data_IF_692555557325
#
_entry.id   IF_692555557325
#
_cell.length_a   1.000
_cell.length_b   1.000
_cell.length_c   1.000
_cell.angle_alpha   90.00
_cell.angle_beta   90.00
_cell.angle_gamma   90.00
#
_symmetry.space_group_name_H-M   'P 1'
#
loop_
_entity.id
_entity.type
_entity.pdbx_description
1 polymer ?
#
# COMPACT_ATOMS: atom_id res chain seq x y z
N UNK A 1 -15.16 -12.12 -10.83
CA UNK A 1 -13.45 -11.70 -10.41
C UNK A 1 -13.46 -9.50 -10.82
N UNK A 2 -12.89 -9.61 -9.61
CA UNK A 2 -12.14 -8.09 -9.39
C UNK A 2 -10.73 -8.14 -9.97
N UNK A 3 -10.06 -7.01 -10.66
CA UNK A 3 -9.04 -7.23 -10.89
C UNK A 3 -8.49 -5.61 -10.57
N UNK A 4 -6.80 -5.51 -9.82
CA UNK A 4 -6.21 -4.45 -9.54
C UNK A 4 -4.74 -4.68 -9.85
N UNK A 5 -4.36 -3.54 -10.51
CA UNK A 5 -3.04 -3.70 -11.44
C UNK A 5 -2.13 -2.47 -10.32
N UNK A 6 -0.76 -3.20 -9.91
CA UNK A 6 0.45 -2.46 -9.40
C UNK A 6 0.83 -1.28 -10.15
N UNK A 7 1.86 -0.50 -9.93
CA UNK A 7 2.05 0.65 -11.00
C UNK A 7 2.82 0.48 -12.47
N UNK A 8 3.43 -1.23 -12.06
CA UNK A 8 4.88 -1.52 -13.38
C UNK A 8 3.81 -2.08 -14.20
N UNK A 9 2.47 -3.05 -13.46
CA UNK A 9 1.61 -3.84 -14.56
C UNK A 9 0.97 -2.62 -15.27
N UNK A 10 0.41 -1.96 -14.49
CA UNK A 10 -0.54 -0.39 -15.26
C UNK A 10 0.47 -0.06 -16.47
N UNK A 11 1.89 0.33 -16.25
CA UNK A 11 2.19 0.98 -17.43
C UNK A 11 2.38 -0.14 -18.62
N UNK A 12 2.93 -1.76 -18.03
CA UNK A 12 3.01 -2.69 -19.04
C UNK A 12 1.20 -2.92 -20.06
N UNK A 13 0.77 -2.56 -19.27
CA UNK A 13 -1.37 -2.32 -19.71
C UNK A 13 -1.03 -1.60 -20.93
N UNK A 14 0.02 -0.79 -21.51
CA UNK A 14 -0.48 0.80 -22.13
C UNK A 14 1.32 0.43 -23.03
N UNK A 15 2.00 -0.19 -23.00
CA UNK A 15 3.15 0.11 -23.09
C UNK A 15 3.92 0.33 -25.01
N UNK A 16 2.81 -0.66 -25.40
CA UNK A 16 2.74 -0.59 -26.80
C UNK A 16 1.97 0.16 -27.56
N UNK A 17 0.97 0.92 -26.95
CA UNK A 17 -0.25 1.56 -27.17
C UNK A 17 0.21 3.18 -27.35
N UNK A 18 0.31 3.58 -28.70
CA UNK A 18 -0.02 4.96 -29.17
C UNK A 18 -1.01 5.72 -28.44
N UNK A 19 -0.26 6.99 -27.63
CA UNK A 19 -1.37 7.98 -26.89
C UNK A 19 -2.76 8.34 -27.66
N UNK A 20 -2.74 8.40 -29.16
CA UNK A 20 -3.74 8.26 -29.95
C UNK A 20 -4.77 7.47 -30.02
N UNK A 21 -4.33 6.39 -29.59
CA UNK A 21 -5.06 5.10 -29.47
C UNK A 21 -5.40 4.59 -27.97
N UNK A 22 -5.20 5.71 -27.14
CA UNK A 22 -5.31 4.86 -25.75
C UNK A 22 -7.06 5.00 -25.38
N UNK A 23 -7.92 5.73 -26.32
CA UNK A 23 -9.22 6.00 -25.67
C UNK A 23 -9.76 4.34 -26.49
N UNK A 24 -9.37 4.16 -27.79
CA UNK A 24 -9.70 2.95 -28.25
C UNK A 24 -9.58 1.58 -27.69
N UNK A 25 -7.82 1.47 -27.25
CA UNK A 25 -7.81 0.93 -26.29
C UNK A 25 -8.58 0.45 -25.23
N UNK A 26 -8.78 0.84 -24.44
CA UNK A 26 -9.56 1.63 -23.45
C UNK A 26 -11.03 0.92 -23.57
N UNK A 27 -11.77 1.05 -24.25
CA UNK A 27 -12.87 0.70 -24.54
C UNK A 27 -13.03 -0.67 -25.03
N UNK A 28 -11.86 -1.21 -25.94
CA UNK A 28 -12.08 -2.54 -27.09
C UNK A 28 -11.67 -3.01 -25.01
N UNK A 29 -10.98 -3.23 -24.17
CA UNK A 29 -10.41 -3.99 -23.02
C UNK A 29 -11.62 -3.90 -21.95
N UNK A 30 -12.11 -2.53 -21.83
CA UNK A 30 -13.29 -2.67 -20.96
C UNK A 30 -14.58 -3.73 -21.48
N UNK A 31 -15.08 -3.63 -22.71
CA UNK A 31 -15.51 -4.83 -23.34
C UNK A 31 -15.07 -5.95 -23.49
N UNK A 32 -13.71 -6.56 -23.56
CA UNK A 32 -13.14 -7.76 -23.12
C UNK A 32 -13.39 -8.12 -21.79
N UNK A 33 -12.84 -7.30 -20.64
CA UNK A 33 -13.08 -7.58 -19.64
C UNK A 33 -14.83 -8.01 -19.18
N UNK A 34 -15.61 -7.14 -19.50
CA UNK A 34 -16.98 -7.35 -19.26
C UNK A 34 -17.45 -8.69 -19.60
N UNK A 35 -16.91 -9.05 -20.69
CA UNK A 35 -17.22 -10.34 -22.18
C UNK A 35 -16.76 -11.25 -21.13
N UNK A 36 -15.61 -11.01 -20.27
CA UNK A 36 -15.07 -12.33 -19.18
C UNK A 36 -15.54 -12.45 -17.94
N UNK A 37 -16.31 -11.38 -17.63
CA UNK A 37 -16.79 -11.24 -16.29
C UNK A 37 -15.87 -10.49 -15.21
N UNK A 38 -14.91 -9.73 -15.66
CA UNK A 38 -13.82 -9.07 -14.75
C UNK A 38 -14.34 -7.69 -14.68
N UNK A 39 -14.12 -7.14 -13.73
CA UNK A 39 -14.28 -6.04 -13.21
C UNK A 39 -12.91 -5.43 -12.52
N UNK A 40 -12.40 -4.28 -13.70
CA UNK A 40 -11.51 -3.22 -13.05
C UNK A 40 -11.68 -2.40 -11.95
N UNK A 41 -10.96 -2.59 -10.58
CA UNK A 41 -10.83 -1.61 -9.31
C UNK A 41 -9.77 -0.78 -10.01
N UNK A 42 -9.67 0.17 -9.16
CA UNK A 42 -8.43 1.11 -9.19
C UNK A 42 -7.86 1.04 -7.72
N UNK A 43 -6.35 1.20 -7.52
CA UNK A 43 -6.03 1.52 -6.08
C UNK A 43 -5.36 2.53 -6.18
N UNK A 44 -5.72 3.77 -5.38
CA UNK A 44 -5.29 4.93 -5.17
C UNK A 44 -3.92 5.35 -4.95
N UNK A 45 -3.40 4.45 -4.48
CA UNK A 45 -1.51 4.24 -4.33
C UNK A 45 -1.29 4.34 -5.73
N UNK A 46 -1.81 3.06 -6.64
CA UNK A 46 -1.15 3.41 -7.97
C UNK A 46 -1.88 4.94 -8.81
N UNK A 47 -2.60 5.20 -8.70
CA UNK A 47 -2.57 6.54 -9.67
C UNK A 47 -1.91 8.14 -8.46
N UNK A 48 -1.91 7.58 -7.35
CA UNK A 48 -0.77 8.90 -6.29
C UNK A 48 0.62 8.25 -7.35
N UNK A 49 1.17 7.12 -7.21
CA UNK A 49 2.54 7.26 -7.69
C UNK A 49 2.36 7.39 -9.50
N UNK A 50 1.28 7.41 -10.15
CA UNK A 50 1.57 7.78 -11.46
C UNK A 50 1.24 9.38 -11.32
N UNK A 51 0.73 9.50 -10.69
CA UNK A 51 0.52 11.32 -10.83
C UNK A 51 1.69 11.89 -10.20
N UNK A 52 2.62 11.55 -9.18
CA UNK A 52 3.54 11.59 -8.60
C UNK A 52 4.71 12.06 -10.07
N UNK A 53 5.04 11.16 -10.77
CA UNK A 53 5.64 11.54 -12.02
C UNK A 53 4.93 12.55 -13.16
N UNK A 54 3.91 12.71 -12.85
CA UNK A 54 3.27 14.19 -13.69
C UNK A 54 3.97 15.42 -13.18
N UNK A 55 4.04 15.10 -12.00
CA UNK A 55 4.47 16.76 -11.39
C UNK A 55 6.27 17.73 -12.12
N UNK A 56 6.75 16.62 -12.74
CA UNK A 56 8.09 17.45 -13.35
C UNK A 56 7.93 16.47 -15.20
N UNK A 57 7.85 17.27 -15.76
CA UNK A 57 7.93 16.99 -17.71
C UNK A 57 8.62 16.59 -17.94
N UNK A 58 9.83 16.84 -17.18
CA UNK A 58 11.52 16.21 -17.53
C UNK A 58 11.62 14.86 -16.73
N UNK A 59 10.78 14.70 -16.32
CA UNK A 59 10.38 12.66 -15.93
C UNK A 59 10.41 11.96 -16.68
N UNK A 60 11.28 10.45 -16.97
CA UNK A 60 11.15 9.87 -17.86
C UNK A 60 10.43 9.11 -17.93
N UNK A 61 9.44 9.10 -16.70
CA UNK A 61 8.22 7.89 -16.81
C UNK A 61 6.68 9.08 -16.77
N UNK A 62 6.91 10.38 -17.27
CA UNK A 62 5.62 11.62 -17.71
C UNK A 62 4.55 11.25 -18.34
N UNK A 63 5.14 11.09 -19.79
CA UNK A 63 4.35 10.07 -20.77
C UNK A 63 3.31 9.01 -20.31
N UNK A 64 4.33 8.07 -19.59
CA UNK A 64 3.68 7.22 -19.99
C UNK A 64 2.58 6.58 -18.96
N UNK A 65 2.91 7.79 -17.58
CA UNK A 65 2.24 7.83 -16.28
C UNK A 65 1.16 8.71 -16.38
N UNK A 66 0.97 9.18 -17.68
CA UNK A 66 -0.43 9.95 -18.10
C UNK A 66 -1.37 8.95 -19.25
N UNK A 67 -0.78 8.29 -20.07
CA UNK A 67 -1.48 7.39 -20.99
C UNK A 67 -1.82 6.19 -19.83
N UNK A 68 -1.18 5.88 -18.94
CA UNK A 68 -1.61 4.84 -18.13
C UNK A 68 -2.80 5.13 -17.05
N UNK A 69 -2.63 6.44 -16.72
CA UNK A 69 -3.61 7.10 -15.69
C UNK A 69 -5.03 7.24 -16.68
N UNK A 70 -5.30 7.87 -17.88
CA UNK A 70 -6.12 7.87 -18.77
C UNK A 70 -6.79 6.28 -19.36
N UNK A 71 -5.83 5.15 -19.59
CA UNK A 71 -6.20 4.18 -19.95
C UNK A 71 -7.00 3.64 -18.50
N UNK A 72 -6.18 3.53 -17.71
CA UNK A 72 -6.74 2.68 -16.08
C UNK A 72 -8.36 3.57 -16.17
N UNK A 73 -8.48 4.61 -16.10
CA UNK A 73 -9.63 5.66 -15.54
C UNK A 73 -10.86 5.43 -16.63
N UNK A 74 -10.28 5.29 -18.04
CA UNK A 74 -11.52 5.28 -19.06
C UNK A 74 -11.65 3.86 -19.39
N UNK A 75 -10.68 2.86 -19.47
CA UNK A 75 -11.41 1.86 -18.39
C UNK A 75 -12.42 1.38 -17.82
N UNK A 76 -12.21 1.65 -16.46
CA UNK A 76 -13.24 1.33 -15.59
C UNK A 76 -14.67 2.33 -16.06
N UNK A 77 -14.53 3.60 -16.48
CA UNK A 77 -15.67 4.15 -17.19
C UNK A 77 -16.42 3.37 -18.27
N UNK A 78 -15.84 2.83 -19.15
CA UNK A 78 -16.48 2.07 -19.59
C UNK A 78 -16.91 0.59 -19.35
N UNK A 79 -16.31 0.23 -17.85
CA UNK A 79 -17.23 -0.52 -17.27
C UNK A 79 -18.38 -0.70 -16.69
N UNK A 80 -18.31 0.86 -16.05
CA UNK A 80 -19.10 1.72 -14.75
C UNK A 80 -19.37 2.71 -15.78
N UNK A 81 -20.89 2.87 -15.35
CA UNK A 81 -21.67 4.36 -15.35
C UNK A 81 -20.53 5.15 -14.63
N UNK A 82 -20.51 6.16 -15.68
CA UNK A 82 -19.95 7.43 -14.85
C UNK A 82 -20.03 7.49 -13.13
N UNK A 83 -20.92 7.21 -12.46
CA UNK A 83 -21.76 8.05 -10.84
C UNK A 83 -20.82 6.70 -10.17
N UNK A 84 -20.19 5.82 -10.54
CA UNK A 84 -19.55 4.57 -9.47
C UNK A 84 -18.21 4.57 -9.85
N UNK A 85 -17.45 5.19 -8.82
CA UNK A 85 -15.78 4.75 -9.08
C UNK A 85 -15.25 3.89 -8.17
N UNK A 86 -15.15 2.34 -9.12
CA UNK A 86 -14.97 1.37 -8.05
C UNK A 86 -13.13 1.38 -8.14
N UNK A 87 -12.87 1.72 -6.88
CA UNK A 87 -11.78 1.80 -5.88
C UNK A 87 -11.60 1.25 -4.81
N UNK A 88 -10.45 0.34 -4.79
CA UNK A 88 -9.79 -0.55 -3.49
C UNK A 88 -9.43 0.70 -2.36
N UNK A 89 -9.77 -0.09 -0.94
CA UNK A 89 -9.28 0.35 0.30
C UNK A 89 -8.11 0.24 0.30
N UNK A 90 -7.55 1.63 0.42
CA UNK A 90 -5.61 1.05 0.94
C UNK A 90 -5.38 0.36 2.39
N UNK A 91 -4.07 -0.07 2.57
CA UNK A 91 -4.12 -0.82 3.42
C UNK A 91 -4.63 -0.08 5.05
N UNK A 92 -4.43 0.90 5.57
CA UNK A 92 -4.87 1.61 6.43
C UNK A 92 -6.00 1.60 7.03
N UNK A 93 -6.83 2.21 5.44
CA UNK A 93 -8.16 1.71 6.02
C UNK A 93 -8.88 0.58 5.97
N UNK A 94 -8.37 -0.59 5.41
CA UNK A 94 -8.63 -1.88 5.54
C UNK A 94 -8.53 -2.59 7.19
N UNK A 95 -7.21 -2.06 7.30
CA UNK A 95 -6.82 -2.22 9.15
C UNK A 95 -7.91 -1.29 9.68
N UNK A 96 -7.85 -0.40 9.60
CA UNK A 96 -9.23 0.86 10.61
C UNK A 96 -10.88 -0.16 10.81
N UNK A 97 -11.05 -0.81 9.71
CA UNK A 97 -12.06 -1.33 9.51
C UNK A 97 -11.90 -2.67 10.47
N UNK A 98 -11.04 -3.15 9.98
CA UNK A 98 -10.82 -5.17 10.39
C UNK A 98 -10.75 -4.84 12.28
N UNK A 99 -9.95 -3.95 12.32
CA UNK A 99 -9.21 -4.19 13.60
C UNK A 99 -9.83 -3.26 15.23
N UNK A 100 -10.17 -2.24 14.70
CA UNK A 100 -10.90 -1.25 14.78
C UNK A 100 -12.66 -0.95 14.51
N UNK A 101 -13.27 -1.74 13.98
CA UNK A 101 -14.27 -1.21 13.29
C UNK A 101 -14.74 0.47 12.86
N UNK A 102 -13.35 1.26 12.54
CA UNK A 102 -13.85 2.54 12.91
C UNK A 102 -13.03 3.03 11.21
N UNK A 103 -13.60 3.95 10.39
CA UNK A 103 -13.23 4.76 9.00
C UNK A 103 -11.76 5.38 9.05
N UNK A 104 -11.50 6.28 8.47
CA UNK A 104 -10.38 7.13 8.28
C UNK A 104 -11.05 8.26 7.17
N UNK A 105 -11.77 9.22 7.70
CA UNK A 105 -12.91 9.97 6.75
C UNK A 105 -11.87 10.41 6.06
N UNK A 106 -10.94 11.54 6.74
CA UNK A 106 -9.80 12.18 6.14
C UNK A 106 -9.02 11.47 4.86
N UNK A 107 -9.20 9.87 5.09
CA UNK A 107 -8.15 9.36 3.85
C UNK A 107 -8.97 8.97 3.17
N UNK A 108 -10.33 8.71 3.19
CA UNK A 108 -11.19 8.02 2.29
C UNK A 108 -11.67 9.11 1.35
N UNK A 109 -11.48 10.71 1.87
CA UNK A 109 -11.94 11.88 0.91
C UNK A 109 -10.75 12.05 0.36
N UNK A 110 -9.63 12.32 0.87
CA UNK A 110 -8.08 12.68 0.31
C UNK A 110 -8.12 11.22 -1.34
N UNK A 111 -8.43 10.34 -1.11
CA UNK A 111 -8.33 9.52 -1.91
C UNK A 111 -9.55 9.62 -3.36
N UNK A 112 -10.79 10.29 -2.79
CA UNK A 112 -11.30 10.32 -3.65
C UNK A 112 -10.88 11.37 -4.35
N UNK A 113 -10.50 12.19 -3.83
CA UNK A 113 -10.06 13.70 -4.45
C UNK A 113 -9.11 13.43 -5.35
N UNK A 114 -8.27 12.25 -5.36
CA UNK A 114 -7.46 12.00 -6.01
C UNK A 114 -7.27 11.20 -7.52
N UNK A 115 -8.75 10.28 -7.18
CA UNK A 115 -9.91 9.68 -8.09
C UNK A 115 -10.25 10.92 -8.97
N UNK A 116 -10.82 11.80 -8.24
CA UNK A 116 -11.20 13.18 -9.22
C UNK A 116 -10.24 14.11 -10.10
N UNK A 117 -9.33 13.59 -9.45
CA UNK A 117 -8.44 14.31 -10.45
C UNK A 117 -7.76 13.61 -11.35
N UNK A 118 -7.52 12.36 -10.85
CA UNK A 118 -7.24 11.21 -12.37
C UNK A 118 -8.26 11.27 -13.10
N UNK A 119 -9.59 11.72 -13.14
CA UNK A 119 -10.78 11.58 -13.81
C UNK A 119 -10.69 13.00 -14.74
N UNK A 120 -10.03 14.15 -14.29
CA UNK A 120 -9.96 15.35 -14.65
C UNK A 120 -8.73 15.29 -15.73
N UNK A 121 -7.77 14.48 -15.69
CA UNK A 121 -6.38 14.30 -16.41
C UNK A 121 -6.64 13.06 -17.41
N UNK A 122 -7.59 12.06 -17.08
CA UNK A 122 -7.99 11.43 -17.95
C UNK A 122 -8.85 12.11 -19.22
N UNK A 123 -9.49 12.88 -18.99
CA UNK A 123 -10.30 13.62 -20.48
C UNK A 123 -9.55 14.62 -20.48
N UNK A 124 -8.42 15.42 -20.20
CA UNK A 124 -7.50 16.57 -20.81
C UNK A 124 -6.57 16.17 -21.68
N UNK A 125 -6.55 16.86 -22.63
CA UNK A 125 -5.36 17.00 -23.42
C UNK A 125 -4.10 17.31 -22.51
N UNK A 126 -3.10 16.29 -22.78
CA UNK A 126 -1.81 16.33 -21.85
C UNK A 126 -0.91 17.63 -22.01
N UNK A 127 -0.95 18.60 -22.96
CA UNK A 127 -0.76 19.85 -22.50
C UNK A 127 -1.42 20.98 -21.64
N UNK A 128 -2.55 20.48 -21.06
CA UNK A 128 -3.59 21.12 -20.50
C UNK A 128 -3.21 20.35 -18.74
N UNK A 129 -2.68 19.83 -18.45
CA UNK A 129 -1.94 19.30 -17.39
C UNK A 129 -1.30 20.29 -16.05
N UNK A 130 -0.76 21.43 -16.95
CA UNK A 130 -0.04 22.44 -15.74
C UNK A 130 -0.93 23.28 -15.22
N UNK A 131 -2.00 22.86 -15.15
CA UNK A 131 -3.31 23.60 -13.84
C UNK A 131 -3.33 22.57 -13.09
N UNK A 132 -3.09 20.92 -13.27
CA UNK A 132 -3.13 20.14 -12.30
C UNK A 132 -2.05 20.06 -11.52
N UNK A 133 -0.63 20.34 -12.21
CA UNK A 133 0.73 20.28 -11.29
C UNK A 133 0.58 21.58 -10.21
N UNK A 134 -0.22 22.89 -11.05
CA UNK A 134 -0.20 24.26 -10.61
C UNK A 134 -1.02 23.85 -8.87
N UNK A 135 -2.13 23.48 -9.10
CA UNK A 135 -3.51 23.26 -7.85
C UNK A 135 -2.82 21.71 -6.76
N UNK A 136 -2.35 20.88 -6.97
CA UNK A 136 -1.90 19.75 -6.83
C UNK A 136 -0.62 19.37 -6.41
N UNK A 137 -0.01 19.64 -7.29
CA UNK A 137 1.60 19.35 -7.44
C UNK A 137 2.45 19.09 -5.87
N UNK A 138 2.31 20.27 -5.26
CA UNK A 138 2.67 20.66 -3.98
C UNK A 138 2.63 19.76 -2.94
N UNK A 139 1.07 19.03 -2.85
CA UNK A 139 0.05 18.42 -1.81
C UNK A 139 0.78 17.11 -2.47
N UNK A 140 0.84 16.67 -3.42
CA UNK A 140 1.07 15.03 -3.46
C UNK A 140 2.34 15.15 -3.26
N UNK A 141 3.68 15.81 -3.74
CA UNK A 141 5.02 15.74 -3.55
C UNK A 141 5.14 15.53 -2.14
N UNK A 142 4.59 16.33 -1.35
CA UNK A 142 4.61 16.89 0.34
C UNK A 142 4.11 15.41 0.83
N UNK A 143 3.39 14.81 0.23
CA UNK A 143 2.64 13.81 1.18
C UNK A 143 3.62 12.43 0.36
N UNK A 144 3.88 12.16 -0.71
CA UNK A 144 4.78 11.44 -1.04
C UNK A 144 6.23 11.32 -0.53
N UNK A 145 6.50 12.09 -0.42
CA UNK A 145 8.30 12.57 0.44
C UNK A 145 8.23 12.35 1.98
N UNK A 146 7.05 12.71 2.30
CA UNK A 146 7.19 12.71 4.07
C UNK A 146 6.48 10.99 4.46
N UNK A 147 5.85 10.40 3.36
CA UNK A 147 5.53 8.91 3.58
C UNK A 147 7.00 7.95 3.23
N UNK A 148 7.17 8.49 2.46
CA UNK A 148 9.00 7.66 1.81
C UNK A 148 10.07 7.84 2.95
N UNK A 149 10.11 9.81 3.08
CA UNK A 149 11.20 9.45 3.86
C UNK A 149 10.95 8.90 5.83
N UNK A 150 9.63 9.21 5.89
CA UNK A 150 8.66 8.38 7.51
C UNK A 150 9.16 7.16 7.27
N UNK A 151 8.89 5.93 6.43
CA UNK A 151 9.16 5.05 5.99
C UNK A 151 11.15 4.41 6.32
N UNK A 152 11.60 5.74 5.36
CA UNK A 152 13.13 5.04 5.58
C UNK A 152 14.23 4.86 7.01
N UNK A 153 13.01 5.81 7.67
CA UNK A 153 13.74 6.42 9.28
C UNK A 153 13.25 5.54 10.17
N UNK A 154 11.93 4.92 9.67
CA UNK A 154 11.86 3.58 10.61
C UNK A 154 12.13 2.02 10.39
N UNK A 155 12.35 1.80 9.84
CA UNK A 155 13.30 0.90 8.76
C UNK A 155 14.73 0.86 9.31
N UNK A 156 15.40 2.19 9.24
CA UNK A 156 16.68 2.25 9.93
C UNK A 156 16.53 1.96 11.51
N UNK A 157 15.45 2.71 12.09
CA UNK A 157 15.12 2.19 13.79
C UNK A 157 14.81 0.45 13.86
N UNK A 158 14.15 0.02 13.19
CA UNK A 158 14.43 -1.12 12.63
C UNK A 158 15.68 -2.24 12.98
N UNK A 159 16.63 -1.93 12.29
CA UNK A 159 18.18 -2.24 11.77
C UNK A 159 18.80 -2.52 12.77
N UNK A 160 18.65 -0.80 13.66
CA UNK A 160 19.81 -0.25 14.85
C UNK A 160 18.89 -1.43 16.26
N UNK A 161 17.88 -1.55 16.12
CA UNK A 161 17.00 -2.26 17.28
C UNK A 161 17.57 -3.61 17.15
N UNK A 162 16.96 -4.48 15.82
CA UNK A 162 17.94 -5.59 15.53
C UNK A 162 19.53 -5.63 15.72
N UNK A 163 20.51 -4.81 15.37
CA UNK A 163 21.57 -4.48 15.56
C UNK A 163 22.16 -4.77 17.71
N UNK A 164 21.37 -3.85 18.15
CA UNK A 164 21.34 -3.91 19.91
C UNK A 164 20.74 -5.19 20.27
N UNK A 165 20.29 -6.18 19.48
CA UNK A 165 19.09 -7.07 20.26
C UNK A 165 19.65 -7.32 21.38
N UNK A 166 19.20 -7.23 23.13
CA UNK A 166 19.65 -7.37 24.15
C UNK A 166 20.06 -9.29 24.45
N UNK A 167 18.98 -9.90 23.18
CA UNK A 167 19.07 -11.27 23.35
C UNK A 167 20.08 -12.17 22.80
N UNK A 168 20.83 -11.03 22.13
CA UNK A 168 21.88 -12.21 21.42
C UNK A 168 21.59 -12.82 20.42
N UNK A 169 20.45 -12.87 19.92
CA UNK A 169 19.87 -13.65 19.36
C UNK A 169 20.48 -13.57 17.19
N UNK A 170 20.93 -14.45 17.18
CA UNK A 170 21.25 -14.49 15.34
C UNK A 170 20.09 -13.94 14.54
N UNK A 171 20.47 -12.87 13.64
CA UNK A 171 19.56 -12.26 13.16
C UNK A 171 18.87 -13.28 12.01
N UNK A 172 19.42 -14.51 11.64
CA UNK A 172 18.95 -15.75 10.73
C UNK A 172 17.80 -15.82 11.34
N UNK A 173 17.96 -16.13 12.87
CA UNK A 173 16.80 -17.11 13.72
C UNK A 173 15.77 -16.10 14.00
N UNK A 174 16.13 -14.72 14.35
CA UNK A 174 15.41 -13.64 14.92
C UNK A 174 14.15 -13.16 13.26
N UNK A 175 15.12 -13.15 12.65
CA UNK A 175 13.78 -13.60 11.18
C UNK A 175 12.96 -13.95 11.16
N UNK A 176 13.02 -14.85 11.51
CA UNK A 176 12.29 -16.55 11.26
C UNK A 176 10.91 -16.75 11.99
N UNK A 177 11.18 -15.42 13.36
CA UNK A 177 10.80 -15.90 14.98
C UNK A 177 9.36 -14.64 14.35
N UNK A 178 8.15 -15.50 15.44
CA UNK A 178 7.02 -15.00 15.26
C UNK A 178 6.84 -13.52 16.06
N UNK A 179 7.99 -13.36 16.82
CA UNK A 179 8.22 -12.31 17.63
C UNK A 179 8.22 -10.83 16.50
N UNK A 180 9.30 -11.28 15.57
CA UNK A 180 10.04 -10.57 14.32
C UNK A 180 8.79 -10.39 13.28
N UNK A 181 7.29 -11.27 13.21
CA UNK A 181 6.52 -11.11 12.60
C UNK A 181 5.52 -9.93 12.87
N UNK A 182 5.33 -10.43 14.43
CA UNK A 182 4.85 -9.06 15.32
C UNK A 182 4.89 -7.87 15.01
N UNK A 183 6.42 -7.77 14.97
CA UNK A 183 6.88 -6.43 15.42
C UNK A 183 6.83 -5.41 14.02
N UNK A 184 7.19 -6.70 12.70
CA UNK A 184 6.15 -6.32 11.67
C UNK A 184 4.84 -5.39 11.49
N UNK A 185 3.84 -6.48 11.83
CA UNK A 185 2.80 -6.00 11.80
C UNK A 185 2.37 -4.61 12.38
N UNK A 186 2.94 -4.66 13.84
CA UNK A 186 3.31 -3.29 14.18
C UNK A 186 3.40 -2.25 13.87
N UNK A 187 3.76 -1.72 12.70
CA UNK A 187 3.73 -0.91 11.35
C UNK A 187 2.94 -0.41 10.86
N UNK A 188 2.07 -0.70 10.77
CA UNK A 188 0.62 -0.85 9.82
C UNK A 188 -0.51 -0.52 10.74
N UNK A 189 -0.13 -1.27 11.88
CA UNK A 189 -1.50 -0.94 13.31
C UNK A 189 -1.01 0.49 14.16
N UNK A 190 0.67 0.49 13.75
CA UNK A 190 0.58 1.75 14.79
C UNK A 190 0.51 2.95 13.18
N UNK A 191 0.47 3.17 12.30
CA UNK A 191 0.41 4.23 11.27
C UNK A 191 -1.41 4.03 11.45
N UNK A 192 -1.90 3.38 11.80
CA UNK A 192 -3.59 3.31 11.42
C UNK A 192 -3.72 3.93 12.54
N UNK A 193 -3.54 3.30 13.96
CA UNK A 193 -3.67 3.97 15.23
C UNK A 193 -3.67 5.71 15.49
N UNK A 194 -2.06 6.28 14.70
CA UNK A 194 -1.86 7.48 14.43
C UNK A 194 -2.90 8.41 13.67
N UNK A 195 -3.58 7.99 12.31
CA UNK A 195 -4.93 7.93 12.00
C UNK A 195 -5.71 8.41 12.54
N UNK A 196 -6.48 7.43 13.01
CA UNK A 196 -7.79 7.61 13.99
C UNK A 196 -7.81 8.08 15.39
N UNK A 197 -6.23 8.44 16.02
CA UNK A 197 -5.95 9.61 16.90
C UNK A 197 -6.20 11.14 16.04
N UNK A 198 -5.29 11.05 14.83
CA UNK A 198 -5.53 12.61 14.20
C UNK A 198 -6.89 12.79 14.07
N UNK A 199 -7.92 12.08 13.72
CA UNK A 199 -9.59 12.15 13.63
C UNK A 199 -10.43 11.97 15.19
N UNK A 200 -9.32 12.00 16.12
CA UNK A 200 -10.14 11.85 17.46
C UNK A 200 -11.29 11.19 17.34
N UNK A 201 -10.88 9.56 16.93
CA UNK A 201 -11.72 8.26 17.15
C UNK A 201 -11.00 7.40 17.95
N UNK A 202 -10.04 7.81 18.90
CA UNK A 202 -9.35 7.01 19.64
C UNK A 202 -9.24 7.52 20.91
N UNK A 203 -10.32 7.25 22.27
CA UNK A 203 -10.07 7.99 23.29
C UNK A 203 -8.35 8.64 23.80
N UNK A 204 -8.64 9.31 25.02
CA UNK A 204 -7.20 10.10 25.28
C UNK A 204 -6.63 9.68 25.88
N UNK A 205 -6.79 8.59 26.97
CA UNK A 205 -6.47 7.52 27.55
C UNK A 205 -5.17 6.52 26.38
N UNK A 206 -6.55 5.96 25.73
CA UNK A 206 -6.04 4.92 24.80
C UNK A 206 -4.50 5.75 23.83
N UNK A 207 -5.05 6.94 23.42
CA UNK A 207 -4.15 7.87 22.87
C UNK A 207 -2.34 7.83 23.39
N UNK A 208 -2.61 8.24 24.61
CA UNK A 208 -1.33 8.59 25.36
C UNK A 208 -0.80 6.73 25.42
N UNK A 209 -1.45 6.15 25.97
CA UNK A 209 -0.98 4.75 25.78
C UNK A 209 -0.17 4.41 24.67
N UNK A 210 -0.33 4.33 23.46
CA UNK A 210 0.08 4.13 22.11
C UNK A 210 1.32 5.58 21.95
N UNK A 211 1.50 6.79 22.88
CA UNK A 211 2.26 7.65 22.78
C UNK A 211 3.50 7.08 23.57
N UNK A 212 3.06 6.87 24.66
CA UNK A 212 4.11 5.47 25.40
C UNK A 212 5.02 4.98 25.20
N UNK A 213 3.65 3.47 24.19
CA UNK A 213 4.69 2.21 23.24
C UNK A 213 5.37 2.79 22.52
N UNK A 214 5.16 3.75 22.12
CA UNK A 214 5.84 4.28 20.14
C UNK A 214 7.04 4.94 20.68
N UNK A 215 7.00 5.91 21.54
CA UNK A 215 8.56 6.20 21.91
C UNK A 215 8.88 5.27 22.84
N UNK A 216 8.12 4.44 23.52
CA UNK A 216 9.46 3.08 24.68
C UNK A 216 9.89 2.24 23.72
N UNK A 217 8.48 1.48 22.94
CA UNK A 217 9.04 0.06 22.21
C UNK A 217 10.35 0.33 21.09
N UNK A 218 10.45 1.44 20.87
CA UNK A 218 11.49 1.58 19.63
C UNK A 218 13.18 1.73 20.76
N UNK A 219 12.97 1.65 21.70
CA UNK A 219 14.33 1.98 22.30
C UNK A 219 14.25 2.02 23.88
N UNK A 220 13.53 1.27 24.65
CA UNK A 220 13.69 0.76 25.82
C UNK A 220 14.30 -0.18 26.08
N UNK A 221 15.58 -0.68 26.75
CA UNK A 221 16.00 -1.30 27.52
C UNK A 221 15.19 -2.64 28.41
N UNK A 222 15.11 -4.05 28.56
CA UNK A 222 13.91 -4.58 29.34
C UNK A 222 13.63 -4.47 29.95
N UNK A 223 14.72 -3.82 31.41
CA UNK A 223 14.44 -3.39 32.44
C UNK A 223 13.47 -1.95 32.51
N UNK A 224 13.75 -1.27 31.47
CA UNK A 224 12.87 0.09 31.08
C UNK A 224 11.57 -0.19 30.98
N UNK A 225 11.22 -0.82 30.30
CA UNK A 225 10.32 -1.87 29.85
C UNK A 225 9.41 -2.52 30.86
N UNK A 226 10.13 -3.05 31.98
CA UNK A 226 9.55 -3.71 32.83
C UNK A 226 9.21 -2.73 34.08
N UNK A 227 9.03 -1.51 34.80
CA UNK A 227 9.41 -0.56 35.12
C UNK A 227 7.88 0.16 34.21
N UNK A 228 8.30 0.14 33.48
CA UNK A 228 7.12 0.94 33.00
C UNK A 228 5.51 0.21 32.82
N UNK A 229 5.60 -1.14 32.52
CA UNK A 229 4.46 -2.02 32.83
C UNK A 229 4.15 -2.11 34.54
N UNK A 230 4.87 -2.30 34.96
CA UNK A 230 4.22 -2.07 36.40
C UNK A 230 4.05 -0.81 36.81
N UNK A 231 4.71 0.04 36.50
CA UNK A 231 3.86 1.86 36.55
C UNK A 231 2.37 1.69 36.15
N UNK A 232 2.25 1.05 35.12
CA UNK A 232 1.16 1.56 33.94
C UNK A 232 0.06 -0.15 33.71
N UNK A 233 0.05 -0.71 35.00
CA UNK A 233 -1.13 -2.01 34.44
C UNK A 233 -2.10 -2.42 32.96
N UNK A 234 -2.85 -1.00 32.95
CA UNK A 234 -3.31 -0.50 31.90
C UNK A 234 -2.85 -1.06 30.20
N UNK A 235 -1.38 -0.55 30.46
CA UNK A 235 -0.52 -0.66 29.30
C UNK A 235 -0.50 -2.65 29.00
N UNK A 236 -0.66 -3.31 30.20
CA UNK A 236 -0.59 -4.95 29.95
C UNK A 236 -1.52 -5.40 28.79
N UNK A 237 -3.24 -4.48 29.41
CA UNK A 237 -4.23 -5.26 28.53
C UNK A 237 -4.02 -4.51 27.11
N UNK A 238 -3.20 -3.48 26.87
CA UNK A 238 -3.76 -2.38 25.95
C UNK A 238 -2.21 -3.44 24.72
N UNK A 239 -1.45 -4.15 25.67
CA UNK A 239 0.15 -4.72 24.88
C UNK A 239 -0.76 -6.01 24.37
N UNK A 240 -1.42 -6.36 25.04
CA UNK A 240 -2.05 -7.83 25.06
C UNK A 240 -2.98 -7.84 23.64
N UNK A 241 -4.00 -6.93 23.41
CA UNK A 241 -4.70 -6.33 22.53
C UNK A 241 -3.93 -6.13 21.35
N UNK A 242 -2.77 -5.16 21.08
CA UNK A 242 -2.18 -4.77 20.68
C UNK A 242 -1.55 -6.44 19.75
N UNK A 243 -0.88 -7.29 20.44
CA UNK A 243 -0.59 -8.23 20.11
C UNK A 243 -1.05 -9.55 19.61
N UNK A 244 -2.39 -9.12 19.90
CA UNK A 244 -3.78 -10.06 19.08
C UNK A 244 -4.23 -9.55 17.81
N UNK A 245 -3.80 -8.08 17.78
CA UNK A 245 -4.20 -7.64 16.55
C UNK A 245 -2.77 -8.10 15.57
N UNK A 246 -1.66 -7.58 15.79
CA UNK A 246 -0.74 -8.43 15.60
C UNK A 246 -0.88 -9.83 14.46
N UNK A 247 -1.25 -10.59 15.10
CA UNK A 247 -1.41 -12.38 14.94
C UNK A 247 -2.50 -11.85 13.78
N UNK A 248 -3.84 -11.52 14.26
CA UNK A 248 -4.59 -10.64 12.64
C UNK A 248 -4.08 -10.28 11.53
N UNK A 249 -3.19 -9.77 11.88
CA UNK A 249 -2.07 -9.09 10.90
C UNK A 249 -1.97 -10.29 10.36
N UNK A 250 -0.47 -10.72 10.93
CA UNK A 250 0.37 -12.14 10.19
C UNK A 250 -0.37 -13.19 9.55
N UNK A 251 -1.63 -13.65 10.03
CA UNK A 251 -2.90 -14.18 9.39
C UNK A 251 -3.42 -14.28 7.96
N UNK A 252 -4.16 -12.99 8.17
CA UNK A 252 -4.87 -12.35 7.30
C UNK A 252 -3.94 -11.74 5.93
N UNK A 253 -2.30 -11.18 6.37
CA UNK A 253 -1.97 -10.22 4.87
C UNK A 253 -0.57 -11.28 5.25
N UNK A 254 0.18 -12.64 5.45
CA UNK A 254 1.15 -12.98 5.33
C UNK A 254 1.78 -13.00 4.02
N UNK A 255 1.60 -12.07 2.92
CA UNK A 255 2.08 -11.89 1.80
C UNK A 255 3.21 -10.08 1.80
N UNK A 256 2.18 -9.17 2.51
CA UNK A 256 2.89 -8.52 3.45
C UNK A 256 4.03 -8.35 4.25
N UNK A 257 3.79 -9.17 5.24
CA UNK A 257 5.10 -10.03 6.60
C UNK A 257 6.24 -10.43 5.39
N UNK A 258 5.66 -11.12 4.11
CA UNK A 258 6.91 -11.56 3.76
C UNK A 258 7.27 -10.68 2.96
N UNK A 259 7.20 -9.61 1.85
CA UNK A 259 7.97 -8.28 1.59
C UNK A 259 8.22 -7.58 2.15
N UNK A 260 7.62 -7.76 3.64
CA UNK A 260 8.48 -6.52 4.63
C UNK A 260 9.79 -7.27 5.03
N UNK A 261 9.95 -8.52 5.45
CA UNK A 261 10.78 -9.64 5.93
C UNK A 261 11.84 -9.39 4.96
N UNK A 262 11.87 -9.49 3.43
CA UNK A 262 12.50 -9.40 2.28
C UNK A 262 13.25 -8.17 1.91
N UNK A 263 12.22 -7.06 2.60
CA UNK A 263 12.76 -5.65 2.32
C UNK A 263 13.98 -5.96 3.91
N UNK A 264 13.61 -5.97 4.54
CA UNK A 264 14.64 -5.04 5.80
C UNK A 264 16.08 -6.29 5.74
N UNK A 265 16.08 -7.72 5.17
CA UNK A 265 16.91 -8.27 5.00
C UNK A 265 18.15 -7.25 3.70
N UNK A 266 17.31 -7.01 3.21
CA UNK A 266 17.96 -6.51 1.70
C UNK A 266 18.49 -5.04 2.32
N UNK A 267 17.69 -4.47 3.59
CA UNK A 267 18.61 -3.32 3.84
C UNK A 267 19.90 -3.51 4.83
N UNK A 268 19.51 -4.31 5.80
CA UNK A 268 20.56 -5.05 6.50
C UNK A 268 21.86 -5.54 5.32
N UNK A 269 21.71 -5.56 4.07
CA UNK A 269 22.56 -6.45 3.10
C UNK A 269 22.81 -4.66 2.55
N UNK A 270 22.95 -3.47 2.90
CA UNK A 270 23.44 -2.65 1.97
C UNK A 270 22.52 -1.54 1.13
N UNK A 271 21.38 -2.03 1.10
CA UNK A 271 20.20 -0.96 0.43
C UNK A 271 20.33 0.38 0.76
N UNK A 272 20.44 0.82 -0.65
CA UNK A 272 20.27 2.48 -0.56
C UNK A 272 18.90 3.38 0.07
N UNK A 273 19.02 4.53 0.45
CA UNK A 273 17.36 5.01 1.00
C UNK A 273 16.62 5.68 -0.42
N UNK A 274 17.39 5.44 -1.03
CA UNK A 274 16.10 5.63 -2.61
C UNK A 274 15.52 4.41 -2.96
N UNK A 275 16.45 3.39 -2.45
CA UNK A 275 15.86 2.17 -2.76
C UNK A 275 14.18 1.54 -1.77
N UNK A 276 14.57 2.20 -0.59
CA UNK A 276 13.49 1.95 0.50
C UNK A 276 12.94 2.49 0.41
N UNK A 277 12.64 4.22 -0.10
CA UNK A 277 11.63 4.77 -0.38
C UNK A 277 10.33 3.93 -1.41
N UNK A 278 11.11 3.83 -2.24
CA UNK A 278 10.00 2.75 -3.53
C UNK A 278 9.56 1.51 -2.70
N UNK A 279 9.55 0.72 -1.80
CA UNK A 279 9.14 0.15 -1.39
C UNK A 279 7.74 -0.32 -0.42
N UNK A 280 7.68 1.34 0.01
CA UNK A 280 6.47 1.15 0.52
C UNK A 280 5.36 1.51 0.05
N UNK A 281 5.20 1.68 -1.26
CA UNK A 281 4.15 1.50 -2.56
C UNK A 281 3.57 -0.09 -2.44
N UNK A 282 4.98 -0.72 -2.98
CA UNK A 282 4.63 -2.07 -2.85
C UNK A 282 4.41 -3.24 -2.00
N UNK A 283 4.58 -2.54 -0.65
CA UNK A 283 4.62 -3.27 0.69
C UNK A 283 3.11 -2.96 0.91
N UNK A 284 2.91 -1.44 1.18
CA UNK A 284 1.55 -1.20 1.46
C UNK A 284 0.20 -2.27 -0.23
N UNK A 285 0.82 -2.30 -1.30
CA UNK A 285 -0.36 -3.03 -1.84
C UNK A 285 -0.47 -4.35 -1.85
N UNK A 286 0.45 -4.72 -0.74
CA UNK A 286 0.70 -6.45 -0.76
C UNK A 286 -0.52 -6.39 0.80
N UNK A 287 -1.05 -5.89 0.89
CA UNK A 287 -2.41 -5.88 1.43
C UNK A 287 -3.71 -6.86 0.44
N UNK A 288 -3.82 -6.07 -0.47
CA UNK A 288 -4.52 -6.86 -1.60
C UNK A 288 -3.84 -8.52 -1.92
N UNK A 289 -2.62 -8.60 -1.66
CA UNK A 289 -2.73 -10.51 -2.04
C UNK A 289 -3.11 -11.22 -0.92
N UNK A 290 -4.24 -11.36 -0.98
CA UNK A 290 -4.91 -12.07 0.00
C UNK A 290 -6.11 -12.67 -0.62
N UNK A 291 -6.82 -13.84 0.02
CA UNK A 291 -8.38 -14.50 -0.36
C UNK A 291 -9.40 -13.80 -0.14
N UNK A 292 -8.98 -12.35 -0.58
CA UNK A 292 -9.71 -11.29 -0.41
C UNK A 292 -11.26 -11.32 -1.57
N UNK A 293 -12.24 -11.52 -1.17
CA UNK A 293 -13.33 -11.22 -1.86
C UNK A 293 -14.47 -10.07 -1.65
N UNK A 294 -15.05 -9.67 -2.94
CA UNK A 294 -15.63 -8.51 -2.39
C UNK A 294 -16.94 -8.72 -3.71
N UNK A 295 -18.05 -8.54 -2.59
CA UNK A 295 -19.30 -8.98 -3.55
C UNK A 295 -19.72 -10.99 -3.54
N UNK A 296 -18.50 -11.55 -3.06
CA UNK A 296 -18.14 -12.66 -3.24
C UNK A 296 -17.44 -13.19 -4.43
N UNK A 297 -16.97 -12.04 -5.38
CA UNK A 297 -16.07 -12.29 -6.60
C UNK A 297 -14.58 -12.08 -5.99
N UNK A 298 -13.50 -13.09 -5.95
CA UNK A 298 -12.36 -13.05 -5.77
C UNK A 298 -11.89 -11.25 -6.50
N UNK A 299 -10.76 -10.85 -5.57
CA UNK A 299 -9.76 -10.03 -6.07
C UNK A 299 -8.68 -10.28 -6.62
N UNK A 300 -7.88 -9.90 -7.74
CA UNK A 300 -6.83 -10.34 -8.33
C UNK A 300 -5.91 -9.62 -8.49
N UNK A 301 -4.49 -9.98 -7.63
CA UNK A 301 -3.51 -8.39 -7.98
C UNK A 301 -2.80 -9.19 -8.62
N UNK A 302 -2.80 -7.58 -9.76
CA UNK A 302 -1.97 -8.15 -11.03
C UNK A 302 -0.61 -7.01 -10.87
N UNK A 303 0.66 -7.84 -11.55
CA UNK A 303 2.26 -7.40 -11.04
C UNK A 303 2.95 -7.77 -11.95
N UNK A 304 3.56 -7.10 -12.34
CA UNK A 304 5.45 -7.45 -12.73
C UNK A 304 6.46 -7.41 -12.06
N UNK A 305 6.26 -7.05 -10.80
CA UNK A 305 7.36 -7.29 -9.79
C UNK A 305 8.16 -8.41 -8.73
N UNK A 306 8.88 -8.36 -9.45
CA UNK A 306 9.87 -9.83 -8.64
C UNK A 306 9.57 -10.42 -7.30
N UNK A 307 9.86 -9.15 -6.60
CA UNK A 307 9.75 -9.21 -5.06
C UNK A 307 8.45 -9.76 -4.48
N UNK A 308 7.39 -8.70 -5.09
CA UNK A 308 5.61 -8.95 -4.83
C UNK A 308 5.21 -10.57 -5.21
N UNK A 309 5.82 -10.86 -6.11
CA UNK A 309 5.15 -12.53 -6.42
C UNK A 309 6.07 -13.39 -5.89
N UNK A 310 7.00 -13.02 -5.47
CA UNK A 310 8.37 -14.34 -4.50
C UNK A 310 7.50 -14.32 -3.31
N UNK A 311 7.38 -13.14 -2.35
CA UNK A 311 6.57 -12.83 -1.58
C UNK A 311 4.85 -13.62 -0.99
N UNK A 312 4.10 -13.34 -2.47
CA UNK A 312 3.55 -14.15 -2.68
C UNK A 312 3.06 -15.98 -2.62
N UNK A 313 4.51 -16.06 -3.21
CA UNK A 313 4.69 -17.80 -3.48
C UNK A 313 5.27 -17.88 -2.22
N UNK A 314 5.78 -17.26 -1.16
CA UNK A 314 6.43 -17.72 0.11
C UNK A 314 5.11 -18.09 1.01
N UNK A 315 4.07 -17.10 0.75
CA UNK A 315 2.71 -16.96 1.67
C UNK A 315 1.70 -17.72 1.09
N UNK A 316 1.74 -18.75 0.05
CA UNK A 316 1.00 -19.64 -0.52
C UNK A 316 -0.19 -19.04 -0.89
N UNK A 317 -0.18 -17.66 -1.41
CA UNK A 317 -0.90 -16.54 -2.15
C UNK A 317 -0.97 -16.69 -3.72
N UNK A 318 -0.42 -17.82 -4.36
CA UNK A 318 -0.22 -17.74 -6.07
C UNK A 318 -1.62 -17.73 -6.32
N UNK A 319 -2.63 -17.76 -6.23
CA UNK A 319 -4.50 -17.47 -6.38
C UNK A 319 -4.56 -16.12 -6.43
N UNK A 320 -4.26 -15.59 -5.69
CA UNK A 320 -4.79 -14.34 -5.26
C UNK A 320 -3.41 -12.99 -6.21
N UNK A 321 -2.77 -13.44 -6.77
CA UNK A 321 -1.95 -13.16 -7.63
C UNK A 321 -1.33 -13.46 -9.28
N UNK A 322 -1.74 -12.60 -10.37
CA UNK A 322 -1.07 -12.61 -11.45
C UNK A 322 0.48 -11.70 -11.62
N UNK A 323 0.85 -12.08 -13.01
CA UNK A 323 1.59 -11.18 -14.16
C UNK A 323 0.86 -10.75 -14.83
N UNK A 324 1.47 -9.47 -15.35
CA UNK A 324 0.36 -8.93 -16.52
C UNK A 324 0.60 -9.61 -17.64
N UNK A 325 1.44 -10.63 -18.33
CA UNK A 325 1.36 -11.62 -19.45
C UNK A 325 0.49 -12.65 -19.23
N UNK A 326 0.39 -13.17 -18.05
CA UNK A 326 -0.75 -14.05 -17.92
C UNK A 326 -2.41 -13.66 -17.58
N UNK A 327 -2.51 -12.37 -17.21
CA UNK A 327 -3.66 -12.02 -17.34
C UNK A 327 -4.24 -11.54 -18.86
N UNK A 328 -2.96 -10.53 -19.69
CA UNK A 328 -3.17 -10.60 -21.17
C UNK A 328 -3.26 -11.96 -22.07
N UNK A 329 -2.75 -12.89 -21.92
CA UNK A 329 -3.18 -14.07 -22.43
C UNK A 329 -4.35 -14.61 -22.20
N UNK A 330 -5.02 -14.38 -21.02
CA UNK A 330 -6.08 -15.08 -20.74
C UNK A 330 -7.41 -14.60 -20.62
N UNK A 331 -7.21 -13.05 -20.99
CA UNK A 331 -8.21 -12.30 -21.06
C UNK A 331 -8.32 -11.44 -21.94
N UNK A 332 -7.36 -10.70 -22.40
CA UNK A 332 -7.17 -9.58 -23.31
C UNK A 332 -6.72 -10.11 -24.45
N UNK A 333 -6.42 -11.08 -24.63
CA UNK A 333 -6.42 -12.14 -26.05
C UNK A 333 -7.80 -12.71 -26.53
#
# INVERSE_FOLDING_TARGET
>A
MKVIFDTNAAREYIAEIPHTNIENHSKSNAEKMKHSNIELLINPIVIMELMYHLLDKNDKHYYVSYNTIKALILTMEYQHKLEDFPMMAVAECIIARELFNKRIEQREEMYMRLMSAATDIAHKNIDNIENFVSTNGATIKEYVDNVEDSFVEQIKMIINNINTNPLNIKFSDYIKSDRYEQMLATYIIRTTYTLLINENKIDSQTSQLIHLLSINCQSLDYQKYKTLLSAHPELIMFLEKFMDHSQIIIKKYPSFIALFKQVIIKVRNGMSDEKIRNYIWDILLMFNVTNLTIDKDPVVFITSDKAMLEAANISHKNLSIMTFIEFKTKYLQ
#
